data_IF_529652623380
#
_entry.id   IF_529652623380
#
_cell.length_a   1.000
_cell.length_b   1.000
_cell.length_c   1.000
_cell.angle_alpha   90.00
_cell.angle_beta   90.00
_cell.angle_gamma   90.00
#
_symmetry.space_group_name_H-M   'P 1'
#
loop_
_entity.id
_entity.type
_entity.pdbx_description
1 polymer ?
#
# COMPACT_ATOMS: atom_id res chain seq x y z
N UNK A 1 -3.47 9.59 14.69
CA UNK A 1 -1.99 9.54 15.96
C UNK A 1 -1.70 8.51 16.46
N UNK A 2 -0.66 8.36 16.82
CA UNK A 2 -0.49 7.00 17.28
C UNK A 2 0.09 7.29 19.01
N UNK A 3 -0.63 6.10 19.33
CA UNK A 3 -0.35 5.98 20.75
C UNK A 3 0.40 4.77 21.26
N UNK A 4 0.97 4.60 22.70
CA UNK A 4 2.15 3.62 23.02
C UNK A 4 0.65 2.76 24.08
N UNK A 5 0.15 1.13 24.03
CA UNK A 5 -0.54 0.70 24.91
C UNK A 5 1.02 -0.49 26.45
N UNK A 6 0.78 -0.24 27.29
CA UNK A 6 1.73 -0.84 27.99
C UNK A 6 1.65 -2.46 27.92
N UNK A 7 0.71 -3.02 27.41
CA UNK A 7 0.03 -4.34 27.32
C UNK A 7 0.27 -4.88 25.46
N UNK A 8 0.05 -4.01 24.78
CA UNK A 8 -0.40 -4.31 23.24
C UNK A 8 0.91 -3.28 22.90
N UNK A 9 1.70 -2.94 22.77
CA UNK A 9 2.64 -1.87 22.17
C UNK A 9 2.01 -0.82 21.43
N UNK A 10 2.58 -0.38 20.45
CA UNK A 10 1.55 0.63 19.69
C UNK A 10 0.71 0.70 18.54
N UNK A 11 -0.30 1.79 18.65
CA UNK A 11 -1.68 1.84 17.54
C UNK A 11 -1.67 2.58 17.43
N UNK A 12 -2.79 2.66 16.56
CA UNK A 12 -3.31 3.87 15.69
C UNK A 12 -4.65 3.84 16.00
N UNK A 13 -5.69 5.24 16.47
CA UNK A 13 -7.14 5.30 17.13
C UNK A 13 -7.12 5.76 18.79
N UNK A 14 -8.55 6.01 18.96
CA UNK A 14 -8.80 6.66 20.30
C UNK A 14 -8.34 5.56 21.22
N UNK A 15 -8.67 4.62 21.54
CA UNK A 15 -8.69 2.90 21.84
C UNK A 15 -7.71 2.34 21.64
N UNK A 16 -6.64 1.30 22.95
CA UNK A 16 -6.61 0.15 22.31
C UNK A 16 -7.45 -0.99 22.33
N UNK A 17 -7.38 -2.01 21.84
CA UNK A 17 -7.62 -3.33 21.87
C UNK A 17 -8.29 -3.72 23.05
N UNK A 18 -7.66 -3.84 24.64
CA UNK A 18 -7.96 -3.81 25.58
C UNK A 18 -8.96 -2.48 26.34
N UNK A 19 -9.42 -1.73 25.43
CA UNK A 19 -9.87 -0.29 26.27
C UNK A 19 -8.67 0.82 26.73
N UNK A 20 -7.74 0.42 26.59
CA UNK A 20 -6.69 1.54 27.10
C UNK A 20 -6.59 2.74 25.85
N UNK A 21 -6.75 3.97 26.79
CA UNK A 21 -6.37 5.12 25.97
C UNK A 21 -5.27 5.50 25.38
N UNK A 22 -4.21 4.84 26.08
CA UNK A 22 -2.61 4.86 25.68
C UNK A 22 -1.81 6.37 26.14
N UNK A 23 -0.30 6.06 25.79
CA UNK A 23 0.09 7.18 26.09
C UNK A 23 0.58 7.50 24.80
N UNK A 24 0.45 8.78 24.41
CA UNK A 24 0.01 9.57 22.83
C UNK A 24 1.37 9.84 22.90
N UNK A 25 2.34 9.08 21.73
CA UNK A 25 3.50 9.12 21.16
C UNK A 25 3.89 10.26 19.59
N UNK A 26 2.86 10.30 19.05
CA UNK A 26 2.76 11.51 18.03
C UNK A 26 1.18 11.87 17.80
N UNK A 27 1.24 13.23 17.76
CA UNK A 27 -0.28 13.13 16.99
C UNK A 27 -0.51 13.15 15.77
N UNK A 28 -1.62 13.52 15.95
CA UNK A 28 -2.32 12.96 14.36
C UNK A 28 -1.95 14.15 13.00
N UNK A 29 -1.37 15.69 13.20
CA UNK A 29 -0.74 16.24 12.42
C UNK A 29 0.52 15.92 12.01
N UNK A 30 0.98 15.63 13.17
CA UNK A 30 2.80 15.38 12.88
C UNK A 30 2.70 14.03 12.49
N UNK A 31 1.47 12.65 12.71
CA UNK A 31 1.87 11.70 12.18
C UNK A 31 1.72 12.13 10.34
N UNK A 32 1.10 12.79 10.23
CA UNK A 32 0.24 13.13 8.79
C UNK A 32 1.48 13.21 8.25
N UNK A 33 2.27 14.55 8.90
CA UNK A 33 3.58 15.04 7.77
C UNK A 33 4.57 14.37 8.13
N UNK A 34 4.78 13.71 9.01
CA UNK A 34 5.77 12.43 8.86
C UNK A 34 5.75 11.30 7.65
N UNK A 35 4.07 11.20 7.77
CA UNK A 35 4.02 9.71 7.14
C UNK A 35 3.93 10.28 5.18
N UNK A 36 3.50 11.38 5.01
CA UNK A 36 3.67 12.51 3.86
C UNK A 36 4.93 12.34 3.65
N UNK A 37 6.00 12.57 3.97
CA UNK A 37 7.30 12.80 3.85
C UNK A 37 8.21 11.60 3.52
N UNK A 38 7.91 10.50 4.52
CA UNK A 38 8.40 9.03 4.46
C UNK A 38 7.48 8.23 3.10
N UNK A 39 6.34 8.18 2.87
CA UNK A 39 5.90 7.64 1.43
C UNK A 39 6.29 8.84 0.59
N UNK A 40 6.96 10.02 0.49
CA UNK A 40 7.50 10.83 -0.52
C UNK A 40 8.42 10.21 -0.69
N UNK A 41 9.67 10.19 -0.27
CA UNK A 41 10.52 9.51 -0.41
C UNK A 41 11.18 8.22 -0.29
N UNK A 42 10.44 7.34 -0.26
CA UNK A 42 10.70 6.11 -0.05
C UNK A 42 9.08 5.47 -1.44
N UNK A 43 8.67 6.40 -2.11
CA UNK A 43 8.20 6.00 -3.09
C UNK A 43 8.24 6.74 -4.58
N UNK A 44 8.03 7.85 -4.25
CA UNK A 44 7.88 9.45 -4.91
C UNK A 44 9.37 9.63 -5.63
N UNK A 45 10.23 10.16 -4.80
CA UNK A 45 11.21 11.47 -4.81
C UNK A 45 12.26 10.28 -3.85
N UNK A 46 13.01 9.67 -4.05
CA UNK A 46 14.01 9.53 -2.87
C UNK A 46 15.30 10.45 -3.24
N UNK A 47 15.50 11.20 -4.68
CA UNK A 47 16.67 11.60 -5.08
C UNK A 47 16.73 13.67 -4.36
N UNK A 48 15.42 13.64 -4.57
CA UNK A 48 14.80 14.49 -3.95
C UNK A 48 15.12 15.01 -2.63
N UNK A 49 15.23 14.03 -1.94
CA UNK A 49 15.66 14.05 -0.23
C UNK A 49 17.28 13.58 -0.11
N UNK A 50 17.65 13.17 -1.03
CA UNK A 50 18.87 13.15 -0.91
C UNK A 50 19.28 11.68 -0.23
N UNK A 51 18.23 10.29 -0.98
CA UNK A 51 18.34 9.11 -0.33
C UNK A 51 18.60 8.21 -1.52
N UNK A 52 19.45 7.61 -1.48
CA UNK A 52 20.00 6.41 -2.45
C UNK A 52 18.80 5.36 -1.98
N UNK A 53 18.02 5.16 -2.93
CA UNK A 53 16.97 4.12 -3.60
C UNK A 53 17.84 2.80 -4.36
N UNK A 54 18.37 1.58 -3.93
CA UNK A 54 18.27 0.29 -4.58
C UNK A 54 17.35 0.41 -5.61
N UNK A 55 17.44 -1.01 -6.52
CA UNK A 55 16.56 -1.45 -7.68
C UNK A 55 15.41 -1.35 -7.03
N UNK A 56 15.04 -2.56 -5.67
CA UNK A 56 14.46 -3.56 -4.71
C UNK A 56 13.76 -2.23 -3.77
N UNK A 57 13.69 -1.33 -3.83
CA UNK A 57 13.16 -0.20 -2.95
C UNK A 57 13.81 0.22 -1.66
N UNK A 58 15.19 -0.36 -1.28
CA UNK A 58 15.66 -0.16 -0.02
C UNK A 58 16.40 1.25 0.10
N UNK A 59 16.42 1.97 1.21
CA UNK A 59 16.84 2.76 1.69
C UNK A 59 17.79 2.79 2.93
N UNK A 60 18.80 3.25 3.33
CA UNK A 60 19.64 3.63 4.50
C UNK A 60 18.04 4.01 5.33
N UNK A 61 18.10 3.25 7.10
CA UNK A 61 17.20 3.62 7.69
C UNK A 61 17.65 4.76 8.65
N UNK A 62 19.33 5.19 8.60
CA UNK A 62 19.74 6.15 9.58
C UNK A 62 19.75 7.31 8.62
N UNK A 63 19.70 6.86 7.40
CA UNK A 63 19.97 8.35 6.31
C UNK A 63 18.45 8.76 6.32
N UNK A 64 17.34 8.08 5.77
CA UNK A 64 15.99 8.22 6.11
C UNK A 64 15.77 9.12 7.07
N UNK A 65 16.16 8.62 8.48
CA UNK A 65 15.85 9.42 9.63
C UNK A 65 16.72 10.83 9.46
N UNK A 66 17.81 10.76 9.49
CA UNK A 66 18.79 12.20 9.14
C UNK A 66 17.58 13.64 8.07
N UNK A 67 16.90 12.67 7.09
CA UNK A 67 16.10 13.74 6.09
C UNK A 67 15.20 13.93 7.18
N UNK A 68 14.68 12.85 7.73
CA UNK A 68 13.55 13.87 8.34
C UNK A 68 13.43 14.28 9.84
N UNK A 69 14.22 14.24 10.36
CA UNK A 69 14.71 15.25 11.12
C UNK A 69 14.79 16.52 10.43
N UNK A 70 15.79 16.52 9.68
CA UNK A 70 16.25 18.23 9.14
C UNK A 70 15.48 18.64 8.45
N UNK A 71 14.15 17.96 7.71
CA UNK A 71 12.98 18.20 7.60
C UNK A 71 11.50 19.02 9.09
N UNK A 72 11.80 18.17 9.52
CA UNK A 72 11.12 18.05 11.29
C UNK A 72 11.77 18.25 12.51
N UNK A 73 12.53 19.17 12.71
CA UNK A 73 13.07 19.45 14.08
C UNK A 73 12.85 18.50 15.04
N UNK A 74 11.44 18.30 15.49
CA UNK A 74 11.08 17.38 16.20
C UNK A 74 10.90 15.71 16.05
N UNK A 75 10.89 15.41 14.88
CA UNK A 75 11.40 14.06 14.62
C UNK A 75 12.35 12.95 14.47
N UNK A 76 12.51 11.85 15.51
CA UNK A 76 13.60 11.59 15.77
C UNK A 76 13.70 9.76 15.18
N UNK A 77 14.36 9.21 14.88
CA UNK A 77 14.62 7.61 14.95
C UNK A 77 13.51 7.32 15.56
N UNK A 78 13.27 7.01 16.97
CA UNK A 78 11.84 6.71 17.83
C UNK A 78 10.98 6.75 17.04
N UNK A 79 10.16 7.93 16.46
CA UNK A 79 8.77 8.55 15.86
C UNK A 79 8.94 7.60 14.68
N UNK A 80 10.08 7.47 13.67
CA UNK A 80 10.28 7.31 12.84
C UNK A 80 9.72 5.84 12.46
N UNK A 81 10.08 4.65 13.83
CA UNK A 81 10.76 3.41 13.82
C UNK A 81 8.40 3.65 14.73
N UNK A 82 8.09 4.11 15.24
CA UNK A 82 6.54 4.07 15.64
C UNK A 82 5.99 4.58 14.35
N UNK A 83 5.92 5.27 13.09
CA UNK A 83 5.16 5.51 12.25
C UNK A 83 5.30 4.13 11.35
N UNK A 84 6.05 3.43 11.44
CA UNK A 84 6.40 2.01 10.16
C UNK A 84 5.47 1.23 11.20
N UNK A 85 5.97 0.86 12.34
CA UNK A 85 5.70 -0.17 13.08
C UNK A 85 3.95 0.03 13.20
N UNK A 86 3.37 1.47 13.39
CA UNK A 86 1.94 1.27 13.86
C UNK A 86 1.31 1.32 12.62
N UNK A 87 1.59 1.60 11.12
CA UNK A 87 1.06 1.44 10.29
C UNK A 87 0.41 0.03 10.01
N UNK A 88 -1.41 0.37 10.08
CA UNK A 88 -2.31 -1.21 9.97
C UNK A 88 -2.57 -1.31 8.44
N UNK A 89 -1.77 -0.66 7.16
CA UNK A 89 -1.77 -0.96 5.98
C UNK A 89 -0.47 -1.66 5.58
N UNK A 90 0.67 -1.25 6.62
CA UNK A 90 2.21 -2.42 6.30
C UNK A 90 2.53 -1.74 5.35
N UNK A 91 2.63 -0.28 5.13
CA UNK A 91 2.83 0.38 4.14
C UNK A 91 4.59 -0.29 3.61
N UNK A 92 5.14 -0.17 4.90
CA UNK A 92 7.01 -0.31 4.36
C UNK A 92 7.02 -1.80 5.83
N UNK A 93 8.64 -1.85 5.39
CA UNK A 93 9.46 -3.17 5.91
C UNK A 93 10.60 -2.47 6.26
N UNK A 94 11.12 -2.89 7.57
CA UNK A 94 12.48 -2.66 7.89
C UNK A 94 13.35 -4.08 7.57
N UNK A 95 14.24 -4.42 6.86
CA UNK A 95 15.53 -5.19 7.40
C UNK A 95 16.85 -5.12 7.29
N UNK A 96 17.68 -5.19 8.11
CA UNK A 96 19.18 -5.20 7.94
C UNK A 96 19.17 -3.29 8.23
N UNK A 97 18.82 -2.82 8.95
CA UNK A 97 19.30 -1.49 8.63
C UNK A 97 18.81 -0.85 7.72
N UNK A 98 17.86 -1.24 6.66
CA UNK A 98 16.99 -0.66 5.78
C UNK A 98 15.90 -0.61 5.79
N UNK A 99 15.11 0.59 5.15
CA UNK A 99 13.64 0.48 5.16
C UNK A 99 13.49 0.83 3.36
N UNK A 100 12.32 0.13 3.30
CA UNK A 100 11.24 0.15 1.65
C UNK A 100 9.90 0.07 1.94
N UNK A 101 9.29 1.21 1.26
CA UNK A 101 7.96 1.11 1.07
C UNK A 101 7.74 -0.47 0.33
N UNK A 102 6.74 -0.94 1.08
CA UNK A 102 6.00 -2.60 0.44
C UNK A 102 5.55 -2.48 -1.23
N UNK A 103 4.67 -1.75 -1.20
CA UNK A 103 4.16 -1.28 -2.76
C UNK A 103 3.61 0.31 -2.67
N UNK A 104 3.36 1.05 -4.07
CA UNK A 104 3.02 2.13 -4.59
C UNK A 104 4.20 2.92 -4.60
N UNK A 105 5.21 2.83 -5.36
CA UNK A 105 6.09 3.48 -6.02
C UNK A 105 5.96 3.79 -7.14
N UNK A 106 6.00 5.10 -7.41
CA UNK A 106 6.18 5.71 -9.11
C UNK A 106 7.32 5.94 -9.78
N UNK A 107 8.55 4.95 -8.81
CA UNK A 107 10.15 5.62 -9.56
C UNK A 107 10.19 3.99 -10.70
N UNK A 108 11.10 3.75 -11.02
CA UNK A 108 11.39 2.21 -11.63
C UNK A 108 12.66 1.74 -10.60
N UNK A 109 11.64 0.68 -10.17
CA UNK A 109 12.08 -0.88 -8.90
C UNK A 109 11.14 -2.05 -9.28
N UNK A 110 12.63 -2.88 -9.09
CA UNK A 110 11.41 -4.28 -8.99
C UNK A 110 11.54 -5.04 -7.41
N UNK A 111 10.47 -5.02 -7.31
CA UNK A 111 9.87 -5.77 -6.08
C UNK A 111 9.96 -7.24 -5.81
N UNK A 112 10.40 -7.52 -5.26
CA UNK A 112 10.98 -9.10 -4.78
C UNK A 112 9.81 -10.07 -3.51
N UNK A 113 8.50 -9.23 -3.39
CA UNK A 113 7.68 -10.17 -2.73
C UNK A 113 7.17 -11.54 -3.50
N UNK A 114 6.74 -12.64 -2.38
CA UNK A 114 6.67 -14.04 -2.26
C UNK A 114 5.62 -13.70 -3.94
N UNK A 115 5.59 -14.46 -4.71
CA UNK A 115 4.26 -14.93 -6.02
C UNK A 115 3.27 -14.97 -5.45
N UNK A 116 1.98 -14.44 -5.97
CA UNK A 116 0.80 -14.68 -5.65
C UNK A 116 0.35 -16.31 -6.14
N UNK A 117 -0.35 -16.62 -4.92
CA UNK A 117 -0.94 -18.26 -4.74
C UNK A 117 -2.57 -17.61 -4.84
N UNK A 118 -3.64 -17.03 -4.97
CA UNK A 118 -4.97 -16.35 -5.23
C UNK A 118 -5.40 -16.52 -6.29
N UNK A 119 -5.97 -17.25 -6.43
CA UNK A 119 -6.57 -17.64 -8.31
C UNK A 119 -7.51 -16.64 -8.92
N UNK A 120 -7.96 -15.27 -7.35
CA UNK A 120 -8.91 -14.01 -8.46
C UNK A 120 -8.45 -13.05 -7.24
N UNK A 121 -8.33 -12.01 -8.32
CA UNK A 121 -7.93 -10.70 -7.73
C UNK A 121 -8.88 -9.65 -7.72
N UNK A 122 -9.10 -8.82 -6.96
CA UNK A 122 -10.12 -7.83 -7.48
C UNK A 122 -9.15 -5.96 -7.84
N UNK A 123 -9.99 -5.52 -8.69
CA UNK A 123 -9.88 -3.91 -9.03
C UNK A 123 -10.90 -3.39 -9.00
N UNK A 124 -11.18 -2.00 -7.82
CA UNK A 124 -11.90 -1.06 -8.20
C UNK A 124 -11.67 0.12 -8.98
N UNK A 125 -13.20 0.25 -9.91
CA UNK A 125 -12.55 1.33 -10.82
C UNK A 125 -13.97 2.32 -10.82
N UNK A 126 -13.84 3.52 -11.15
CA UNK A 126 -15.08 4.21 -11.90
C UNK A 126 -15.96 3.31 -12.99
N UNK A 127 -17.09 3.06 -13.50
CA UNK A 127 -17.64 3.10 -14.66
C UNK A 127 -16.98 2.92 -15.89
N UNK A 128 -16.70 4.26 -15.82
CA UNK A 128 -15.99 5.17 -17.68
C UNK A 128 -14.72 4.21 -17.41
N UNK A 129 -13.71 3.85 -16.37
CA UNK A 129 -12.57 3.49 -16.36
C UNK A 129 -12.71 1.62 -16.03
N UNK A 130 -13.39 1.14 -16.00
CA UNK A 130 -14.17 -0.39 -15.97
C UNK A 130 -14.13 -0.45 -17.33
N UNK A 131 -14.85 0.24 -18.17
CA UNK A 131 -15.02 0.37 -19.92
C UNK A 131 -13.75 0.15 -20.67
N UNK A 132 -12.80 1.05 -20.58
CA UNK A 132 -11.52 0.88 -20.66
C UNK A 132 -10.71 -0.14 -20.13
N UNK A 133 -10.99 -0.48 -19.17
CA UNK A 133 -10.12 -1.27 -18.77
C UNK A 133 -10.29 -3.14 -19.47
N UNK A 134 -11.71 -3.03 -19.74
CA UNK A 134 -12.21 -4.62 -20.55
C UNK A 134 -11.79 -4.42 -21.66
N UNK A 135 -11.36 -3.24 -22.34
CA UNK A 135 -11.05 -3.12 -24.05
C UNK A 135 -9.65 -2.94 -23.94
N UNK A 136 -8.45 -2.63 -22.84
CA UNK A 136 -7.28 -2.69 -23.26
C UNK A 136 -6.40 -2.87 -22.31
N UNK A 137 -7.00 -3.62 -20.87
CA UNK A 137 -6.33 -4.35 -19.99
C UNK A 137 -6.08 -3.17 -18.88
N UNK A 138 -5.74 -4.01 -18.06
CA UNK A 138 -5.52 -3.02 -16.68
C UNK A 138 -3.54 -2.52 -16.40
N UNK A 139 -3.48 -1.55 -16.65
CA UNK A 139 -1.98 -1.44 -16.42
C UNK A 139 -2.73 -0.23 -15.22
N UNK A 140 -0.78 0.08 -14.79
CA UNK A 140 -0.92 1.08 -13.75
C UNK A 140 -0.86 2.31 -14.59
N UNK A 141 -1.26 3.15 -13.65
CA UNK A 141 -1.61 4.82 -14.14
C UNK A 141 -0.46 5.46 -14.07
N UNK A 142 0.05 5.70 -12.43
CA UNK A 142 1.07 6.67 -12.25
C UNK A 142 2.26 5.66 -11.26
N UNK A 143 1.64 4.35 -10.81
CA UNK A 143 2.48 3.58 -10.35
C UNK A 143 3.30 2.63 -11.09
N UNK A 144 4.26 2.12 -10.23
CA UNK A 144 4.92 1.06 -10.93
C UNK A 144 4.29 -0.42 -10.96
N UNK A 145 3.86 -0.86 -10.48
CA UNK A 145 3.12 -1.88 -10.36
C UNK A 145 1.05 -1.65 -10.55
N UNK A 146 0.14 -2.36 -10.78
CA UNK A 146 -1.31 -2.55 -10.65
C UNK A 146 -1.52 -3.08 -9.21
N UNK A 147 -2.26 -1.91 -8.24
CA UNK A 147 -2.79 -2.93 -7.37
C UNK A 147 -3.98 -3.43 -6.81
N UNK A 148 -3.56 -4.48 -6.39
CA UNK A 148 -4.86 -5.42 -6.45
C UNK A 148 -5.53 -5.60 -5.20
N UNK A 149 -6.66 -6.14 -5.05
CA UNK A 149 -7.44 -6.74 -3.62
C UNK A 149 -7.56 -7.88 -3.62
N UNK A 150 -7.46 -8.39 -2.34
CA UNK A 150 -7.79 -9.77 -2.36
C UNK A 150 -8.66 -10.56 -2.03
N UNK A 151 -10.25 -9.41 -2.02
CA UNK A 151 -11.22 -9.36 -2.03
C UNK A 151 -12.15 -8.59 -2.66
N UNK A 152 -13.21 -8.51 -2.98
CA UNK A 152 -14.07 -7.96 -3.92
C UNK A 152 -14.66 -6.62 -2.78
N UNK A 153 -14.70 -6.47 -1.78
CA UNK A 153 -15.40 -5.38 -0.76
C UNK A 153 -14.20 -4.71 -0.40
N UNK A 154 -12.92 -5.58 -0.17
CA UNK A 154 -11.98 -4.74 -0.19
C UNK A 154 -11.42 -3.47 -1.70
N UNK A 155 -11.63 -4.53 -2.62
CA UNK A 155 -11.92 -3.28 -4.10
C UNK A 155 -13.01 -2.43 -4.27
N UNK A 156 -14.06 -2.69 -3.78
CA UNK A 156 -15.03 -1.75 -3.88
C UNK A 156 -14.93 -0.61 -2.50
N UNK A 157 -14.56 -0.86 -1.40
CA UNK A 157 -14.43 0.35 -0.67
C UNK A 157 -13.20 0.87 -0.64
N UNK A 158 -11.89 0.86 -1.68
CA UNK A 158 -11.20 1.51 -1.99
C UNK A 158 -11.78 2.38 -3.54
N UNK A 159 -12.80 1.93 -4.27
CA UNK A 159 -13.03 2.60 -5.40
C UNK A 159 -13.92 3.69 -4.68
N UNK A 160 -14.85 2.94 -3.41
CA UNK A 160 -15.88 4.58 -3.18
C UNK A 160 -14.74 6.08 -2.76
N UNK A 161 -13.52 5.55 -2.53
CA UNK A 161 -13.02 6.84 -2.31
C UNK A 161 -13.17 7.68 -3.54
N UNK A 162 -12.94 7.23 -4.83
CA UNK A 162 -12.62 8.12 -5.98
C UNK A 162 -14.26 8.05 -6.58
N UNK A 163 -14.78 7.60 -6.73
CA UNK A 163 -16.30 7.62 -7.14
C UNK A 163 -17.45 6.75 -6.60
N UNK A 164 -18.96 7.62 -6.54
CA UNK A 164 -19.86 7.23 -6.02
C UNK A 164 -20.67 5.96 -6.81
N UNK A 165 -20.53 5.66 -7.69
CA UNK A 165 -20.98 4.17 -8.45
C UNK A 165 -19.15 3.78 -9.01
N UNK A 166 -18.89 2.82 -7.58
CA UNK A 166 -18.15 2.15 -8.09
C UNK A 166 -18.36 0.68 -8.77
N UNK A 167 -17.75 -0.06 -9.76
CA UNK A 167 -17.62 -1.21 -10.29
C UNK A 167 -16.46 -1.92 -9.68
N UNK A 168 -16.68 -3.57 -9.90
CA UNK A 168 -15.12 -4.15 -9.03
C UNK A 168 -14.94 -4.84 -10.45
N UNK A 169 -13.78 -5.28 -10.70
CA UNK A 169 -13.19 -6.18 -11.95
C UNK A 169 -12.56 -7.13 -11.00
N UNK A 170 -13.02 -8.62 -11.68
CA UNK A 170 -12.23 -9.46 -11.01
C UNK A 170 -11.11 -9.52 -11.87
N UNK A 171 -9.58 -10.01 -11.18
CA UNK A 171 -8.85 -10.95 -12.20
C UNK A 171 -8.66 -12.34 -12.64
N UNK A 172 -8.80 -13.35 -13.45
CA UNK A 172 -8.28 -14.51 -13.69
C UNK A 172 -7.03 -14.84 -13.27
N UNK A 173 -6.66 -14.63 -11.97
CA UNK A 173 -4.90 -13.92 -11.51
C UNK A 173 -3.89 -15.82 -11.56
N UNK A 174 -4.83 -17.26 -11.71
CA UNK A 174 -4.23 -18.00 -12.05
C UNK A 174 -3.78 -18.30 -13.70
N UNK A 175 -4.87 -17.67 -14.14
CA UNK A 175 -5.11 -17.92 -15.78
C UNK A 175 -3.67 -16.98 -16.16
N UNK A 176 -3.88 -15.65 -15.80
CA UNK A 176 -3.11 -14.70 -16.28
C UNK A 176 -1.29 -15.07 -15.71
N UNK A 177 -1.19 -15.62 -14.74
CA UNK A 177 -0.03 -16.53 -14.39
C UNK A 177 0.41 -16.97 -15.02
N UNK A 178 -0.43 -18.33 -15.55
CA UNK A 178 -0.23 -18.98 -16.37
C UNK A 178 0.55 -18.67 -17.99
N UNK A 179 -0.27 -17.28 -18.01
CA UNK A 179 0.49 -16.66 -19.49
C UNK A 179 1.20 -15.69 -18.85
N UNK A 180 2.18 -16.10 -18.05
CA UNK A 180 3.68 -15.14 -18.17
C UNK A 180 3.12 -13.81 -17.15
N UNK A 181 1.78 -13.35 -16.61
CA UNK A 181 1.81 -12.27 -16.00
C UNK A 181 2.52 -12.71 -14.74
N UNK A 182 3.55 -11.73 -13.86
CA UNK A 182 3.95 -11.74 -12.03
C UNK A 182 3.13 -10.97 -11.58
N UNK A 183 2.99 -11.68 -10.94
CA UNK A 183 2.01 -11.10 -9.39
C UNK A 183 2.66 -11.24 -8.36
N UNK A 184 2.68 -10.75 -7.81
CA UNK A 184 3.42 -10.85 -5.86
C UNK A 184 2.34 -10.13 -4.75
N UNK A 185 2.59 -10.96 -3.92
CA UNK A 185 1.60 -11.25 -2.42
C UNK A 185 2.26 -9.92 -1.63
N UNK A 186 1.81 -8.83 -1.26
CA UNK A 186 2.33 -7.87 -0.77
C UNK A 186 1.90 -8.19 0.84
N UNK A 187 0.95 -8.15 0.86
CA UNK A 187 0.08 -8.33 2.54
C UNK A 187 -1.06 -8.91 2.13
N UNK A 188 -1.73 -9.73 3.27
CA UNK A 188 -3.22 -10.38 3.51
C UNK A 188 -4.50 -9.70 2.46
N UNK A 189 -4.18 -8.08 2.21
CA UNK A 189 -5.22 -7.12 1.50
C UNK A 189 -4.31 -6.95 -0.04
N UNK A 190 -2.81 -6.56 -0.48
CA UNK A 190 -2.34 -6.45 -1.28
C UNK A 190 -1.98 -7.24 -2.14
N UNK A 191 -2.39 -8.05 -3.71
CA UNK A 191 -0.96 -8.27 -4.40
C UNK A 191 -0.89 -6.94 -5.27
N UNK A 192 0.32 -6.82 -5.76
CA UNK A 192 0.99 -6.26 -7.18
C UNK A 192 1.11 -7.08 -8.56
N UNK A 193 1.00 -6.34 -9.53
CA UNK A 193 1.19 -7.07 -10.99
C UNK A 193 1.03 -6.17 -11.52
N UNK A 194 1.96 -6.67 -12.83
CA UNK A 194 2.53 -5.89 -14.16
C UNK A 194 1.32 -5.95 -14.94
N UNK A 195 1.12 -5.49 -15.77
CA UNK A 195 -0.03 -4.98 -16.50
C UNK A 195 -0.85 -6.88 -17.12
N UNK A 196 -2.44 -6.30 -17.00
CA UNK A 196 -3.00 -7.77 -16.87
C UNK A 196 -3.89 -7.14 -18.14
N UNK A 197 -3.65 -8.55 -19.42
CA UNK A 197 -4.31 -8.35 -20.61
C UNK A 197 -6.13 -8.63 -20.03
N UNK A 198 -6.77 -7.58 -20.80
CA UNK A 198 -8.12 -7.27 -21.01
C UNK A 198 -8.69 -8.99 -20.80
N UNK A 199 -8.46 -9.89 -21.65
CA UNK A 199 -8.93 -11.18 -21.30
C UNK A 199 -8.74 -12.14 -20.19
N UNK A 200 -8.10 -11.85 -19.15
CA UNK A 200 -8.01 -12.14 -17.92
C UNK A 200 -9.24 -11.20 -16.86
N UNK A 201 -10.04 -10.45 -17.43
CA UNK A 201 -10.46 -9.73 -17.03
C UNK A 201 -12.08 -9.31 -16.95
N UNK A 202 -12.97 -9.47 -15.92
CA UNK A 202 -14.25 -9.49 -16.09
C UNK A 202 -15.08 -8.58 -14.90
N UNK A 203 -16.68 -7.91 -15.42
CA UNK A 203 -16.91 -7.01 -14.23
C UNK A 203 -17.54 -7.94 -13.38
N UNK A 204 -17.49 -8.22 -11.71
CA UNK A 204 -17.93 -8.78 -10.67
C UNK A 204 -19.70 -8.08 -10.64
N UNK A 205 -20.45 -8.88 -10.67
CA UNK A 205 -21.79 -8.82 -10.91
C UNK A 205 -22.37 -7.92 -9.51
N UNK A 206 -23.17 -6.72 -9.30
CA UNK A 206 -23.11 -6.02 -7.83
C UNK A 206 -23.67 -7.29 -6.71
N UNK A 207 -24.62 -8.10 -7.52
CA UNK A 207 -25.10 -9.49 -6.21
C UNK A 207 -23.62 -10.53 -5.33
N UNK A 208 -22.75 -10.13 -6.48
CA UNK A 208 -21.08 -10.85 -5.81
C UNK A 208 -20.32 -10.21 -5.28
N UNK A 209 -20.77 -8.73 -4.90
CA UNK A 209 -19.74 -8.22 -3.54
C UNK A 209 -20.68 -8.56 -2.44
N UNK A 210 -19.94 -8.98 -1.31
CA UNK A 210 -20.50 -9.17 -0.11
C UNK A 210 -21.05 -7.67 0.54
N UNK A 211 -22.01 -6.99 0.49
CA UNK A 211 -22.54 -5.68 0.95
C UNK A 211 -22.23 -5.52 2.49
N UNK A 212 -21.48 -6.14 3.43
CA UNK A 212 -21.34 -6.01 4.86
C UNK A 212 -20.30 -7.20 5.38
N UNK A 213 -19.45 -7.00 5.59
CA UNK A 213 -19.27 -8.12 7.04
C UNK A 213 -19.16 -7.34 8.08
#
# INVERSE_FOLDING_TARGET
MIKRCPQHGLFRGEHCECGSTGQLILDETKTEQLGRLVAGGLRHFPDDLGLQMDTRGWVDFTRLGEVVRSRHRWANKELLTALIESDPKQRYEISNDKVRARYGHSVDIELDHQDNELPRLYYGASEEEADRILEIGLKSASQRYVHLSTTPEKAWKVATFRTGNPKVIQADAAAAQEAGVKMMTVNGDIVISEMIPSRFLCILAAKDIPKHG
#
